data_IF_990116503752
#
_entry.id   IF_990116503752
#
_cell.length_a   1.000
_cell.length_b   1.000
_cell.length_c   1.000
_cell.angle_alpha   90.00
_cell.angle_beta   90.00
_cell.angle_gamma   90.00
#
_symmetry.space_group_name_H-M   'P 1'
#
loop_
_entity.id
_entity.type
_entity.pdbx_description
1 polymer ?
#
# COMPACT_ATOMS: atom_id res chain seq x y z
N UNK A 1 -25.22 31.03 8.48
CA UNK A 1 -25.17 29.83 8.03
C UNK A 1 -24.12 28.97 7.01
N UNK A 2 -23.09 28.55 7.86
CA UNK A 2 -22.37 27.83 6.75
C UNK A 2 -22.75 26.55 6.57
N UNK A 3 -22.53 26.07 5.03
CA UNK A 3 -22.84 24.67 4.64
C UNK A 3 -23.11 23.50 5.16
N UNK A 4 -23.70 22.72 5.69
CA UNK A 4 -23.25 21.16 6.52
C UNK A 4 -22.21 20.43 5.58
N UNK A 5 -21.69 20.93 4.63
CA UNK A 5 -20.84 19.61 4.20
C UNK A 5 -19.15 20.52 3.95
N UNK A 6 -19.00 22.08 4.77
CA UNK A 6 -17.88 22.38 4.55
C UNK A 6 -17.19 22.39 2.93
N UNK A 7 -16.29 23.34 3.05
CA UNK A 7 -15.41 23.85 1.87
C UNK A 7 -14.84 22.27 1.13
N UNK A 8 -14.95 21.09 0.15
CA UNK A 8 -14.27 20.23 -0.19
C UNK A 8 -12.74 20.87 -0.84
N UNK A 9 -11.53 20.17 -1.17
CA UNK A 9 -10.72 20.34 -1.23
C UNK A 9 -10.46 20.45 -2.65
N UNK A 10 -10.33 21.84 -3.35
CA UNK A 10 -9.87 22.10 -4.78
C UNK A 10 -9.03 22.22 -5.37
N UNK A 11 -8.10 21.63 -5.94
CA UNK A 11 -6.78 21.50 -6.34
C UNK A 11 -6.86 22.50 -7.36
N UNK A 12 -7.80 22.58 -8.37
CA UNK A 12 -8.21 23.56 -9.31
C UNK A 12 -9.69 23.63 -9.57
N UNK A 13 -10.32 24.96 -9.28
CA UNK A 13 -11.71 25.28 -8.94
C UNK A 13 -12.00 25.17 -10.50
N UNK A 14 -11.39 24.79 -11.65
CA UNK A 14 -11.79 24.83 -12.96
C UNK A 14 -11.94 23.35 -13.37
N UNK A 15 -11.55 22.30 -12.84
CA UNK A 15 -11.41 20.72 -13.18
C UNK A 15 -13.24 20.08 -13.38
N UNK A 16 -13.86 20.87 -12.76
CA UNK A 16 -15.39 19.98 -13.10
C UNK A 16 -16.51 21.03 -13.59
N UNK A 17 -15.93 22.50 -13.45
CA UNK A 17 -17.59 23.23 -13.98
C UNK A 17 -17.60 23.37 -15.31
N UNK A 18 -16.99 22.67 -16.52
CA UNK A 18 -17.37 22.47 -17.78
C UNK A 18 -18.19 21.29 -18.02
N UNK A 19 -18.27 19.93 -17.17
CA UNK A 19 -18.26 19.65 -17.02
C UNK A 19 -19.96 19.26 -18.05
N UNK A 20 -20.15 19.01 -19.13
CA UNK A 20 -21.35 19.23 -20.10
C UNK A 20 -22.43 18.65 -19.66
N UNK A 21 -23.44 18.93 -18.89
CA UNK A 21 -24.66 18.68 -18.73
C UNK A 21 -25.36 18.37 -20.23
N UNK A 22 -25.62 17.29 -20.56
CA UNK A 22 -26.77 17.10 -22.03
C UNK A 22 -25.66 16.80 -23.15
N UNK A 23 -25.04 16.06 -23.27
CA UNK A 23 -25.51 14.98 -25.09
C UNK A 23 -25.91 13.40 -24.62
N UNK A 24 -27.18 13.27 -24.81
CA UNK A 24 -28.18 12.25 -24.79
C UNK A 24 -26.82 11.02 -25.15
N UNK A 25 -26.73 9.65 -24.93
CA UNK A 25 -26.71 8.74 -25.26
C UNK A 25 -25.27 8.24 -26.01
N UNK A 26 -24.71 9.24 -26.61
CA UNK A 26 -23.28 8.69 -27.13
C UNK A 26 -21.93 8.79 -25.70
N UNK A 27 -21.83 7.97 -24.85
CA UNK A 27 -20.85 7.66 -24.22
C UNK A 27 -19.82 6.52 -25.17
N UNK A 28 -19.35 7.29 -26.12
CA UNK A 28 -17.87 7.23 -26.84
C UNK A 28 -16.67 7.39 -25.80
N UNK A 29 -16.67 6.69 -24.72
CA UNK A 29 -15.86 7.18 -23.35
C UNK A 29 -14.42 6.81 -24.77
N UNK A 30 -13.62 7.85 -24.06
CA UNK A 30 -12.13 8.49 -24.63
C UNK A 30 -11.30 7.29 -24.25
N UNK A 31 -11.40 5.55 -25.10
CA UNK A 31 -10.63 4.92 -24.37
C UNK A 31 -9.37 5.26 -24.56
N UNK A 32 -9.01 5.13 -22.88
CA UNK A 32 -7.11 5.45 -22.53
C UNK A 32 -6.18 4.72 -23.93
N UNK A 33 -5.16 5.73 -25.16
CA UNK A 33 -4.66 5.52 -25.93
C UNK A 33 -3.80 4.26 -25.05
N UNK A 34 -3.24 2.60 -25.51
CA UNK A 34 -2.09 2.22 -24.72
C UNK A 34 -0.99 3.02 -25.13
N UNK A 35 -0.39 3.23 -24.29
CA UNK A 35 1.07 4.02 -24.64
C UNK A 35 2.27 2.82 -25.05
N UNK A 36 2.74 2.73 -25.98
CA UNK A 36 4.22 2.24 -26.84
C UNK A 36 5.28 3.00 -26.58
N UNK A 37 5.84 2.62 -25.63
CA UNK A 37 7.31 3.52 -25.24
C UNK A 37 8.16 3.45 -26.38
N UNK A 38 8.68 4.53 -26.64
CA UNK A 38 9.32 4.88 -28.17
C UNK A 38 11.09 5.03 -27.58
N UNK A 39 11.58 4.65 -26.05
CA UNK A 39 12.53 5.18 -25.56
C UNK A 39 12.40 4.16 -24.29
N UNK A 40 13.61 4.05 -23.30
CA UNK A 40 13.75 3.70 -22.56
C UNK A 40 14.02 4.21 -21.38
N UNK A 41 12.51 5.60 -21.13
CA UNK A 41 12.53 6.23 -20.23
C UNK A 41 11.97 5.91 -18.63
N UNK A 42 11.26 4.70 -18.99
CA UNK A 42 10.37 3.92 -18.39
C UNK A 42 11.30 2.94 -17.54
N UNK A 43 12.18 2.37 -17.89
CA UNK A 43 12.95 1.54 -17.27
C UNK A 43 13.18 2.37 -16.05
N UNK A 44 12.82 1.05 -14.96
CA UNK A 44 13.85 1.64 -13.29
C UNK A 44 15.15 2.41 -13.74
N UNK A 45 15.64 3.45 -13.01
CA UNK A 45 17.06 4.16 -12.95
C UNK A 45 17.74 2.87 -12.47
N UNK A 46 19.05 2.08 -13.36
CA UNK A 46 19.84 1.19 -13.78
C UNK A 46 20.31 0.48 -12.22
N UNK A 47 20.67 1.98 -11.59
CA UNK A 47 21.59 1.75 -10.37
C UNK A 47 20.65 1.41 -9.21
N UNK A 48 19.09 1.41 -9.13
CA UNK A 48 18.81 0.60 -8.17
C UNK A 48 17.50 -0.57 -8.94
N UNK A 49 18.11 -1.77 -8.04
CA UNK A 49 17.73 -2.99 -9.01
C UNK A 49 17.18 -3.49 -7.24
N UNK A 50 15.35 -4.00 -7.53
CA UNK A 50 14.87 -5.04 -6.92
C UNK A 50 15.47 -6.32 -6.56
N UNK A 51 16.10 -6.75 -5.77
CA UNK A 51 16.35 -7.31 -5.13
C UNK A 51 15.89 -8.26 -4.09
N UNK A 52 15.25 -9.57 -4.15
CA UNK A 52 14.98 -10.51 -3.03
C UNK A 52 16.06 -10.86 -1.80
N UNK A 53 15.63 -11.31 -1.21
CA UNK A 53 16.50 -11.72 0.33
C UNK A 53 16.51 -13.10 -0.06
N UNK A 54 18.16 -13.86 0.23
CA UNK A 54 17.98 -15.45 0.01
C UNK A 54 17.80 -16.02 0.81
N UNK A 55 17.76 -15.54 2.37
CA UNK A 55 18.16 -16.08 3.64
C UNK A 55 17.05 -16.94 4.10
N UNK A 56 16.51 -17.97 4.17
CA UNK A 56 14.87 -18.98 4.52
C UNK A 56 14.57 -17.77 5.76
N UNK A 57 13.53 -17.30 6.08
CA UNK A 57 12.55 -17.08 7.12
C UNK A 57 12.88 -16.98 8.68
N UNK A 58 13.21 -18.54 8.77
CA UNK A 58 12.85 -18.97 10.04
C UNK A 58 14.67 -18.54 10.26
N UNK A 59 15.42 -18.99 9.42
CA UNK A 59 16.92 -18.70 10.10
C UNK A 59 17.04 -17.02 9.99
N UNK A 60 16.71 -16.18 9.25
CA UNK A 60 16.33 -14.71 9.43
C UNK A 60 16.15 -14.56 11.22
N UNK A 61 14.88 -15.03 11.29
CA UNK A 61 14.34 -14.62 12.59
C UNK A 61 15.17 -15.41 13.89
N UNK A 62 16.06 -16.40 13.83
CA UNK A 62 17.09 -16.46 14.43
C UNK A 62 18.04 -16.00 14.98
N UNK A 63 18.85 -15.64 13.72
CA UNK A 63 19.69 -14.72 13.81
C UNK A 63 19.53 -12.99 13.85
N UNK A 64 18.40 -12.71 13.94
CA UNK A 64 17.69 -11.35 14.07
C UNK A 64 17.50 -11.43 15.99
N UNK A 65 16.72 -12.15 16.60
CA UNK A 65 16.92 -12.52 17.87
C UNK A 65 18.33 -12.27 18.57
N UNK A 66 18.76 -13.57 17.78
CA UNK A 66 20.72 -13.49 18.52
C UNK A 66 21.29 -12.11 18.94
N UNK A 67 20.95 -11.89 17.42
CA UNK A 67 21.45 -9.98 17.12
C UNK A 67 21.23 -9.15 18.75
N UNK A 68 19.87 -9.05 18.28
CA UNK A 68 19.12 -8.07 19.33
C UNK A 68 19.41 -8.75 21.24
N UNK A 69 19.25 -9.83 21.47
CA UNK A 69 19.99 -10.39 22.69
C UNK A 69 21.49 -9.94 23.05
N UNK A 70 22.37 -9.43 21.81
CA UNK A 70 23.51 -9.48 22.08
C UNK A 70 23.90 -8.06 22.11
N UNK A 71 22.46 -6.63 21.95
CA UNK A 71 22.99 -5.60 21.67
C UNK A 71 23.33 -4.87 23.20
N UNK A 72 24.29 -4.52 23.60
CA UNK A 72 24.14 -3.98 25.01
C UNK A 72 22.89 -2.91 25.22
N UNK A 73 22.44 -3.39 26.83
CA UNK A 73 21.12 -2.89 26.45
C UNK A 73 21.68 -1.13 27.48
N UNK A 74 21.17 -0.64 26.75
CA UNK A 74 20.76 1.03 26.34
C UNK A 74 19.66 1.53 26.84
N UNK A 75 19.89 2.71 27.47
CA UNK A 75 18.29 2.59 28.66
C UNK A 75 16.61 2.83 27.41
N UNK A 76 16.01 2.17 28.13
CA UNK A 76 14.90 1.42 27.26
C UNK A 76 14.50 1.90 25.91
N UNK A 77 14.75 1.53 25.03
CA UNK A 77 13.51 2.72 24.06
C UNK A 77 12.42 1.34 24.17
N UNK A 78 11.16 2.27 24.21
CA UNK A 78 9.84 1.45 24.55
C UNK A 78 9.55 0.62 23.79
N UNK A 79 9.15 -0.34 24.93
CA UNK A 79 8.36 -1.47 24.43
C UNK A 79 6.92 -1.12 23.57
N UNK A 80 6.82 -0.36 22.24
CA UNK A 80 5.43 -0.39 21.84
C UNK A 80 4.50 -1.58 21.50
N UNK A 81 4.18 -2.48 22.59
CA UNK A 81 3.39 -3.56 22.08
C UNK A 81 3.37 -4.64 21.11
N UNK A 82 3.38 -5.75 21.57
CA UNK A 82 2.92 -7.11 21.32
C UNK A 82 1.56 -7.13 21.13
N UNK A 83 0.79 -7.15 20.00
CA UNK A 83 -0.78 -7.47 19.84
C UNK A 83 -0.50 -8.62 19.80
N UNK A 84 -1.77 -9.45 20.79
CA UNK A 84 -1.48 -10.64 21.10
C UNK A 84 -3.09 -11.41 19.91
N UNK A 85 -2.84 -12.34 19.64
CA UNK A 85 -4.25 -13.71 19.40
C UNK A 85 -4.11 -14.01 18.11
N UNK A 86 -4.04 -15.08 17.97
CA UNK A 86 -4.41 -15.91 17.30
C UNK A 86 -5.04 -17.47 17.75
N UNK A 87 -5.73 -17.66 18.61
CA UNK A 87 -5.87 -18.76 19.07
C UNK A 87 -5.95 -20.39 18.37
N UNK A 88 -4.82 -21.05 18.11
CA UNK A 88 -5.23 -22.41 17.61
C UNK A 88 -6.72 -22.65 17.02
N UNK A 89 -6.39 -23.15 15.86
CA UNK A 89 -7.16 -24.58 14.73
C UNK A 89 -8.26 -25.16 15.75
N UNK A 90 -9.51 -25.28 15.80
CA UNK A 90 -9.96 -27.00 16.50
C UNK A 90 -10.84 -26.98 15.31
N UNK A 91 -11.03 -27.91 14.39
CA UNK A 91 -12.15 -28.39 13.73
C UNK A 91 -12.74 -29.14 14.37
N UNK A 92 -14.18 -28.63 14.44
CA UNK A 92 -15.66 -29.70 14.57
C UNK A 92 -16.55 -29.37 14.04
N UNK A 93 -16.95 -30.44 12.97
CA UNK A 93 -17.89 -30.38 12.10
C UNK A 93 -18.63 -31.88 12.06
N UNK A 94 -19.16 -31.73 12.85
CA UNK A 94 -20.34 -33.27 13.30
C UNK A 94 -21.39 -32.35 12.65
N UNK A 95 -21.59 -33.32 11.46
CA UNK A 95 -22.82 -33.40 10.77
C UNK A 95 -24.01 -34.48 11.13
N UNK A 96 -25.14 -34.29 11.48
CA UNK A 96 -25.83 -35.72 11.53
C UNK A 96 -27.01 -35.09 10.72
#
# INVERSE_FOLDING_TARGET
MGSWLGDLPSFDPHNFTQLRPSAHSDLSKPTPVTYHPTHNRTLPPPDQVITTETKNILIRNFYQQAEEKLRPKRAATEQLIPEHGCKQVRASTSYS
#
